data_IF_100437196102
#
_entry.id   IF_100437196102
#
_cell.length_a   1.000
_cell.length_b   1.000
_cell.length_c   1.000
_cell.angle_alpha   90.00
_cell.angle_beta   90.00
_cell.angle_gamma   90.00
#
_symmetry.space_group_name_H-M   'P 1'
#
loop_
_entity.id
_entity.type
_entity.pdbx_description
1 polymer ?
#
# COMPACT_ATOMS: atom_id res chain seq x y z
N UNK A 1 4.27 -2.96 -1.07
CA UNK A 1 5.88 -3.05 -0.56
C UNK A 1 5.75 -2.14 0.75
N UNK A 2 5.81 -2.84 1.25
CA UNK A 2 5.83 -2.11 2.67
C UNK A 2 8.19 -1.76 3.18
N UNK A 3 8.22 -0.86 3.88
CA UNK A 3 9.52 -1.19 4.61
C UNK A 3 9.28 -0.17 5.96
N UNK A 4 9.55 -1.07 6.87
CA UNK A 4 9.91 -0.85 7.66
C UNK A 4 11.01 -0.95 8.86
N UNK A 5 11.82 0.46 9.45
CA UNK A 5 12.93 0.75 9.92
C UNK A 5 12.41 1.71 11.32
N UNK A 6 12.94 0.60 12.28
CA UNK A 6 12.77 0.88 13.37
C UNK A 6 14.05 1.32 13.84
N UNK A 7 14.27 2.90 14.49
CA UNK A 7 15.64 3.25 15.23
C UNK A 7 14.93 3.82 16.56
N UNK A 8 16.14 4.13 18.01
CA UNK A 8 15.54 4.04 18.73
C UNK A 8 14.58 5.44 19.64
N UNK A 9 14.73 6.23 18.70
CA UNK A 9 13.89 7.30 18.98
C UNK A 9 12.65 7.11 17.95
N UNK A 10 12.17 6.84 16.71
CA UNK A 10 11.21 6.67 15.67
C UNK A 10 11.25 5.70 15.09
N UNK A 11 9.98 4.98 14.34
CA UNK A 11 9.58 3.78 13.54
C UNK A 11 9.27 4.50 12.13
N UNK A 12 10.03 4.65 11.26
CA UNK A 12 10.06 4.55 9.66
C UNK A 12 8.97 3.51 8.78
N UNK A 13 8.23 4.12 8.26
CA UNK A 13 7.34 3.24 7.41
C UNK A 13 7.15 3.96 6.47
N UNK A 14 7.93 3.62 5.12
CA UNK A 14 7.30 3.70 3.95
C UNK A 14 6.28 2.10 3.22
N UNK A 15 5.42 2.67 2.57
CA UNK A 15 4.49 1.78 2.36
C UNK A 15 3.98 2.53 0.07
N UNK A 16 5.09 1.64 -0.26
CA UNK A 16 4.81 2.20 -2.13
C UNK A 16 4.10 1.16 -2.87
N UNK A 17 3.42 1.61 -2.85
CA UNK A 17 2.44 0.39 -3.77
C UNK A 17 2.47 1.01 -5.43
N UNK A 18 3.14 1.86 -5.58
CA UNK A 18 3.67 2.25 -7.04
C UNK A 18 4.59 1.31 -7.62
N UNK A 19 5.65 0.84 -6.70
CA UNK A 19 6.71 0.08 -6.98
C UNK A 19 6.15 -1.38 -7.03
N UNK A 20 5.35 -1.63 -5.62
CA UNK A 20 4.63 -2.88 -5.67
C UNK A 20 3.68 -3.24 -6.96
N UNK A 21 3.09 -2.43 -7.71
CA UNK A 21 2.97 -2.54 -9.15
C UNK A 21 3.84 -2.72 -10.38
N UNK A 22 5.03 -2.06 -10.18
CA UNK A 22 5.97 -1.98 -10.75
C UNK A 22 6.69 -3.79 -11.01
N UNK A 23 6.68 -4.27 -9.70
CA UNK A 23 6.94 -5.25 -9.44
C UNK A 23 6.44 -6.42 -9.74
N UNK A 24 4.89 -6.51 -9.43
CA UNK A 24 3.86 -7.40 -10.25
C UNK A 24 3.50 -7.43 -11.90
N UNK A 25 3.59 -6.26 -12.34
CA UNK A 25 3.49 -6.03 -14.16
C UNK A 25 4.94 -7.00 -14.54
N UNK A 26 6.30 -6.50 -14.01
CA UNK A 26 7.08 -7.01 -14.44
C UNK A 26 7.28 -8.48 -14.29
N UNK A 27 6.83 -9.17 -13.56
CA UNK A 27 6.17 -10.25 -12.91
C UNK A 27 6.03 -11.43 -13.82
N UNK A 28 4.69 -10.40 -14.20
CA UNK A 28 3.76 -11.21 -15.41
C UNK A 28 4.03 -10.73 -16.52
N UNK A 29 4.83 -10.01 -17.36
CA UNK A 29 5.58 -9.94 -17.97
C UNK A 29 6.51 -11.57 -18.70
N UNK A 30 7.49 -11.23 -17.62
CA UNK A 30 8.50 -12.28 -17.65
C UNK A 30 7.74 -13.75 -17.19
N UNK A 31 6.90 -13.61 -16.63
CA UNK A 31 6.27 -15.55 -16.70
C UNK A 31 5.48 -15.72 -18.33
N UNK A 32 4.73 -14.89 -18.64
CA UNK A 32 4.35 -14.38 -19.81
C UNK A 32 5.37 -14.85 -21.23
N UNK A 33 6.44 -14.19 -21.08
CA UNK A 33 7.54 -14.28 -21.73
C UNK A 33 7.92 -15.67 -21.66
N UNK A 34 8.00 -16.14 -20.81
CA UNK A 34 8.50 -18.20 -20.28
C UNK A 34 7.80 -18.76 -21.16
N UNK A 35 6.10 -18.70 -20.87
CA UNK A 35 5.42 -18.95 -21.64
C UNK A 35 4.99 -19.12 -23.44
N UNK A 36 5.68 -17.99 -23.91
CA UNK A 36 6.12 -17.61 -25.64
C UNK A 36 7.24 -18.80 -25.74
N UNK A 37 8.08 -18.32 -24.96
CA UNK A 37 9.38 -19.29 -25.41
C UNK A 37 9.37 -20.88 -25.22
N UNK A 38 8.39 -21.27 -24.51
CA UNK A 38 7.69 -22.70 -24.17
C UNK A 38 7.11 -23.50 -25.37
N UNK A 39 6.13 -22.19 -25.99
CA UNK A 39 5.38 -22.32 -27.31
C UNK A 39 6.42 -22.24 -28.64
N UNK A 40 7.18 -21.73 -28.47
CA UNK A 40 8.43 -21.61 -29.76
C UNK A 40 9.47 -22.63 -29.76
N UNK A 41 9.51 -23.56 -28.58
CA UNK A 41 10.06 -24.39 -28.54
C UNK A 41 9.60 -25.57 -29.00
N UNK A 42 8.12 -25.57 -28.65
CA UNK A 42 6.74 -27.15 -28.93
C UNK A 42 6.95 -26.51 -30.34
N UNK A 43 7.05 -27.57 -31.42
CA UNK A 43 6.99 -27.98 -32.68
C UNK A 43 5.62 -27.28 -33.12
N UNK A 44 5.46 -26.11 -32.83
CA UNK A 44 4.43 -25.68 -33.53
C UNK A 44 4.62 -24.88 -35.07
N UNK A 45 3.83 -24.80 -35.92
CA UNK A 45 4.24 -24.63 -37.62
C UNK A 45 4.88 -23.50 -37.10
N UNK A 46 5.73 -23.08 -38.57
CA UNK A 46 6.26 -21.55 -38.41
C UNK A 46 5.44 -21.01 -39.56
N UNK A 47 4.13 -21.16 -39.46
CA UNK A 47 3.44 -19.92 -40.06
C UNK A 47 2.67 -19.47 -38.88
N UNK A 48 2.05 -20.42 -38.00
CA UNK A 48 1.27 -20.12 -36.66
C UNK A 48 1.39 -19.25 -35.62
N UNK A 49 3.16 -19.79 -35.41
CA UNK A 49 3.90 -18.94 -34.19
C UNK A 49 3.84 -17.57 -33.94
N UNK A 50 3.77 -16.52 -35.21
CA UNK A 50 3.89 -15.16 -35.75
C UNK A 50 2.55 -14.86 -35.46
N UNK A 51 1.29 -15.12 -36.07
CA UNK A 51 0.31 -15.03 -35.89
C UNK A 51 -0.10 -15.05 -34.06
N UNK A 52 0.00 -16.04 -33.70
CA UNK A 52 -0.08 -16.60 -32.18
C UNK A 52 0.64 -15.06 -31.83
N UNK A 53 1.87 -14.97 -32.08
CA UNK A 53 2.86 -14.11 -30.98
C UNK A 53 2.35 -12.51 -31.34
N UNK A 54 1.76 -12.08 -32.39
CA UNK A 54 0.94 -11.01 -32.91
C UNK A 54 -0.46 -10.48 -32.17
N UNK A 55 -0.84 -11.56 -32.04
CA UNK A 55 -2.35 -11.52 -30.94
C UNK A 55 -1.84 -11.25 -29.55
N UNK A 56 -1.23 -12.16 -29.69
CA UNK A 56 -0.62 -12.10 -28.20
C UNK A 56 -0.20 -10.85 -27.36
N UNK A 57 0.53 -10.14 -28.36
CA UNK A 57 1.09 -8.75 -28.20
C UNK A 57 -0.03 -7.76 -28.26
N UNK A 58 -1.06 -7.95 -28.70
CA UNK A 58 -2.47 -6.95 -28.88
C UNK A 58 -3.50 -7.45 -27.77
N UNK A 59 -3.54 -8.63 -27.38
CA UNK A 59 -4.20 -8.92 -26.10
C UNK A 59 -3.41 -8.52 -25.07
N UNK A 60 -1.81 -8.20 -24.98
CA UNK A 60 -1.09 -7.77 -23.85
C UNK A 60 -1.09 -6.05 -23.85
N UNK A 61 -1.17 -5.63 -24.99
CA UNK A 61 -1.01 -3.93 -25.19
C UNK A 61 -2.62 -3.57 -24.44
N UNK A 62 -3.56 -4.59 -25.55
CA UNK A 62 -4.94 -4.76 -24.57
C UNK A 62 -5.09 -4.32 -22.83
N UNK A 63 -4.43 -5.57 -22.65
CA UNK A 63 -4.66 -5.93 -21.07
C UNK A 63 -3.36 -4.91 -20.26
N UNK A 64 -2.56 -4.35 -20.81
CA UNK A 64 -1.84 -3.66 -19.74
C UNK A 64 -2.42 -2.12 -20.74
N UNK A 65 -2.98 -1.80 -21.11
CA UNK A 65 -4.09 -0.60 -21.35
C UNK A 65 -5.33 -0.68 -20.40
N UNK A 66 -6.36 -1.68 -20.51
CA UNK A 66 -7.10 -2.00 -19.81
C UNK A 66 -7.39 -2.42 -18.27
N UNK A 67 -6.89 -3.59 -18.34
CA UNK A 67 -6.17 -3.96 -16.81
C UNK A 67 -5.69 -2.90 -15.28
N UNK A 68 -5.53 -1.43 -16.18
CA UNK A 68 -5.96 -0.53 -14.64
C UNK A 68 -6.53 0.35 -14.35
N UNK A 69 -7.88 -0.48 -13.72
CA UNK A 69 -8.71 0.48 -13.21
C UNK A 69 -7.50 0.33 -11.54
N UNK A 70 -6.72 0.11 -11.56
CA UNK A 70 -5.83 0.83 -10.15
C UNK A 70 -5.67 1.93 -9.90
N UNK A 71 -5.68 3.11 -11.37
CA UNK A 71 -5.39 4.05 -11.59
C UNK A 71 -5.61 5.43 -11.04
N UNK A 72 -5.89 5.24 -9.47
CA UNK A 72 -6.21 6.15 -8.49
C UNK A 72 -5.75 6.22 -7.17
N UNK A 73 -4.99 4.97 -7.00
CA UNK A 73 -4.53 4.56 -5.18
C UNK A 73 -3.57 4.42 -5.17
N UNK A 74 -2.58 4.36 -6.19
CA UNK A 74 -1.05 3.99 -6.27
C UNK A 74 -0.57 5.65 -6.04
N UNK A 75 -0.72 5.65 -4.35
CA UNK A 75 0.84 6.21 -3.62
C UNK A 75 1.58 5.94 -2.42
N UNK A 76 2.92 6.77 -2.77
CA UNK A 76 3.59 5.99 -1.71
C UNK A 76 3.70 7.55 -0.85
N UNK A 77 3.16 6.53 0.18
CA UNK A 77 2.68 6.78 1.90
C UNK A 77 4.18 6.55 2.64
N UNK A 78 5.02 7.89 3.55
CA UNK A 78 5.79 8.14 4.87
C UNK A 78 4.76 8.30 5.80
N UNK A 79 5.28 7.18 6.70
CA UNK A 79 4.50 6.98 8.02
C UNK A 79 5.95 7.40 9.11
N UNK A 80 6.02 8.55 9.83
CA UNK A 80 6.74 8.35 10.87
C UNK A 80 6.22 8.42 12.07
N UNK A 81 6.36 7.59 13.06
CA UNK A 81 5.82 7.34 14.43
C UNK A 81 7.09 7.63 15.49
N UNK A 82 7.07 9.07 16.15
CA UNK A 82 7.69 9.41 17.02
C UNK A 82 7.18 8.84 18.86
N UNK A 83 7.75 9.27 19.54
CA UNK A 83 7.24 8.48 21.09
C UNK A 83 5.70 9.49 21.80
N UNK A 84 5.76 11.05 20.81
CA UNK A 84 4.50 11.68 21.00
C UNK A 84 3.50 12.34 19.97
N UNK A 85 4.02 12.33 18.93
CA UNK A 85 3.34 12.24 17.46
C UNK A 85 3.83 11.34 16.25
N UNK A 86 2.77 10.90 15.27
CA UNK A 86 2.88 10.66 14.18
C UNK A 86 2.35 11.82 12.77
N UNK A 87 3.52 11.06 12.18
CA UNK A 87 3.53 12.03 10.91
C UNK A 87 2.90 11.46 9.57
N UNK A 88 2.45 11.70 8.89
CA UNK A 88 1.93 11.40 7.73
C UNK A 88 1.94 11.78 6.58
N UNK A 89 2.97 11.39 5.57
CA UNK A 89 3.43 12.06 4.54
C UNK A 89 3.22 11.31 3.23
N UNK A 90 1.87 12.45 2.38
CA UNK A 90 1.41 11.32 1.16
C UNK A 90 1.78 12.52 -0.27
N UNK A 91 2.61 12.38 -1.30
CA UNK A 91 2.78 13.42 -2.16
C UNK A 91 3.16 14.42 -1.64
N UNK A 92 2.63 15.78 -2.15
CA UNK A 92 3.51 16.83 -1.28
C UNK A 92 2.67 17.43 0.24
N UNK A 93 1.52 16.61 0.58
CA UNK A 93 0.98 16.74 1.85
C UNK A 93 1.91 16.33 3.14
N UNK A 94 2.06 17.10 4.04
CA UNK A 94 2.69 16.39 5.31
C UNK A 94 1.36 16.92 6.50
N UNK A 95 0.99 15.45 7.30
CA UNK A 95 0.36 16.04 8.08
C UNK A 95 0.97 15.20 9.44
N UNK A 96 0.81 16.36 10.69
CA UNK A 96 1.01 15.87 12.05
C UNK A 96 0.34 15.83 12.77
N UNK A 97 0.12 14.80 13.75
CA UNK A 97 -0.73 14.04 14.44
C UNK A 97 -0.20 14.15 15.73
N UNK A 98 -0.19 15.16 16.71
CA UNK A 98 0.41 14.63 18.49
C UNK A 98 -0.74 13.87 18.70
N UNK A 99 -0.36 13.02 19.88
CA UNK A 99 -1.00 11.82 20.28
C UNK A 99 -2.37 12.41 21.08
N UNK A 100 -2.06 13.40 22.06
CA UNK A 100 -2.79 14.09 22.61
C UNK A 100 -4.18 14.83 22.25
N UNK A 101 -4.15 14.95 20.44
CA UNK A 101 -4.80 15.36 20.43
C UNK A 101 -5.90 14.18 19.55
N UNK A 102 -4.94 13.08 19.43
CA UNK A 102 -6.02 12.01 18.94
C UNK A 102 -7.00 10.89 20.05
N UNK A 103 -8.28 11.12 19.52
CA UNK A 103 -9.63 10.42 19.88
C UNK A 103 -9.79 8.94 19.48
N UNK A 104 -9.48 8.46 18.47
CA UNK A 104 -9.13 7.03 18.29
C UNK A 104 -8.87 7.12 16.84
N UNK A 105 -7.93 5.61 16.87
CA UNK A 105 -7.48 5.21 15.66
C UNK A 105 -8.23 4.09 14.82
N UNK A 106 -8.61 4.15 13.88
CA UNK A 106 -10.06 2.87 13.32
C UNK A 106 -9.08 2.64 11.95
N UNK A 107 -9.07 1.39 11.60
CA UNK A 107 -9.13 0.61 10.63
C UNK A 107 -10.54 0.61 9.73
N UNK A 108 -10.75 0.36 8.56
CA UNK A 108 -11.76 0.92 7.69
C UNK A 108 -11.50 -0.13 6.40
N UNK A 109 -12.45 -0.90 5.68
CA UNK A 109 -12.55 -1.48 4.62
C UNK A 109 -12.85 -0.37 4.15
N UNK A 110 -12.83 0.02 2.91
CA UNK A 110 -14.03 0.32 1.56
C UNK A 110 -13.72 -0.39 0.47
N UNK A 111 -14.92 -0.72 -0.15
CA UNK A 111 -15.20 -1.84 -1.42
C UNK A 111 -15.01 -0.71 -2.54
N UNK A 112 -14.16 -0.79 -3.68
CA UNK A 112 -13.48 0.31 -4.75
C UNK A 112 -13.87 -0.52 -6.05
N UNK A 113 -15.03 -0.69 -6.98
CA UNK A 113 -15.32 -1.75 -8.02
C UNK A 113 -15.28 -3.14 -7.51
N UNK A 114 -14.26 -3.85 -8.34
CA UNK A 114 -13.59 -4.90 -7.78
C UNK A 114 -12.71 -5.44 -6.66
N UNK A 115 -12.19 -4.29 -6.17
CA UNK A 115 -11.03 -4.83 -5.08
C UNK A 115 -11.21 -4.30 -3.92
N UNK A 116 -11.04 -4.33 -2.41
CA UNK A 116 -10.88 -3.56 -1.78
C UNK A 116 -10.22 -2.47 -1.12
N UNK A 117 -10.27 -1.44 -0.58
CA UNK A 117 -9.19 -0.63 -0.45
C UNK A 117 -9.36 -0.31 1.21
N UNK A 118 -8.03 -0.44 1.76
CA UNK A 118 -8.03 -0.28 2.75
C UNK A 118 -7.51 1.23 3.74
N UNK A 119 -8.36 1.49 4.31
CA UNK A 119 -8.14 2.84 4.97
C UNK A 119 -7.79 3.20 6.75
N UNK A 120 -7.03 3.72 6.55
CA UNK A 120 -6.56 4.88 7.78
C UNK A 120 -7.33 5.32 8.83
N UNK A 121 -7.76 5.88 9.55
CA UNK A 121 -9.19 6.45 9.98
C UNK A 121 -8.80 7.07 10.92
N UNK A 122 -8.10 8.39 11.25
CA UNK A 122 -7.61 9.15 12.83
C UNK A 122 -8.73 10.19 12.66
N UNK A 123 -9.10 9.99 14.03
CA UNK A 123 -10.05 10.89 14.91
C UNK A 123 -9.54 11.86 15.86
N UNK A 124 -9.57 13.47 15.89
CA UNK A 124 -9.08 14.31 16.53
C UNK A 124 -9.87 14.31 17.42
N UNK A 125 -9.57 14.78 18.89
CA UNK A 125 -10.24 15.23 19.96
C UNK A 125 -11.42 16.42 19.75
N UNK A 126 -11.13 17.17 19.09
CA UNK A 126 -11.89 18.46 18.42
C UNK A 126 -13.25 17.60 17.15
N UNK A 127 -13.30 16.46 17.22
CA UNK A 127 -14.09 15.71 15.97
C UNK A 127 -13.67 15.96 14.69
N UNK A 128 -12.30 16.15 14.16
CA UNK A 128 -12.01 16.21 12.77
C UNK A 128 -11.38 14.86 13.06
N UNK A 129 -11.69 14.43 11.36
CA UNK A 129 -11.81 13.18 11.02
C UNK A 129 -10.86 13.03 9.72
N UNK A 130 -9.52 12.26 10.26
CA UNK A 130 -8.75 12.52 8.74
C UNK A 130 -8.67 11.02 8.26
N UNK A 131 -8.72 10.95 7.15
CA UNK A 131 -9.00 9.45 5.89
C UNK A 131 -7.86 9.56 5.54
N UNK A 132 -7.07 8.56 5.41
CA UNK A 132 -6.03 8.03 4.23
C UNK A 132 -5.95 6.49 3.92
N UNK A 133 -5.94 6.78 2.53
CA UNK A 133 -6.03 5.32 2.34
C UNK A 133 -4.83 4.40 2.10
N UNK A 134 -4.57 3.79 2.59
CA UNK A 134 -2.83 3.23 2.94
C UNK A 134 -2.58 2.13 1.69
N UNK A 135 -3.41 1.22 1.00
CA UNK A 135 -3.10 0.33 0.32
C UNK A 135 -4.36 -0.81 -0.15
N UNK A 136 -3.89 -1.76 -1.29
CA UNK A 136 -4.58 -2.96 -1.47
C UNK A 136 -4.30 -4.05 -0.75
N UNK A 137 -2.88 -4.30 0.18
CA UNK A 137 -2.57 -5.39 0.49
C UNK A 137 -3.38 -5.40 1.81
N UNK A 138 -4.14 -6.21 2.19
CA UNK A 138 -4.62 -6.10 3.44
C UNK A 138 -3.19 -6.45 4.48
N UNK A 139 -2.72 -7.49 4.48
CA UNK A 139 -1.57 -8.00 5.22
C UNK A 139 -0.69 -6.86 5.94
N UNK A 140 -0.17 -6.38 4.48
CA UNK A 140 0.77 -5.14 4.94
C UNK A 140 -0.18 -4.11 5.73
N UNK A 141 -1.34 -3.95 5.24
CA UNK A 141 -2.37 -2.57 6.01
C UNK A 141 -2.47 -2.68 7.63
N UNK A 142 -2.48 -3.98 7.44
CA UNK A 142 -3.02 -4.60 8.90
C UNK A 142 -1.94 -4.53 10.12
N UNK A 143 -0.16 -4.83 9.33
CA UNK A 143 0.69 -4.69 10.04
C UNK A 143 0.69 -3.11 10.74
N UNK A 144 0.62 -2.42 9.13
CA UNK A 144 0.87 -0.14 9.88
C UNK A 144 0.10 -0.56 10.56
N UNK A 145 -1.58 -0.20 10.49
CA UNK A 145 -2.64 -0.20 11.43
C UNK A 145 -1.70 -0.48 13.11
N UNK A 146 -1.40 -1.72 12.98
CA UNK A 146 -0.62 -2.70 14.22
C UNK A 146 -0.09 -1.66 15.05
N UNK A 147 1.08 -1.47 14.05
CA UNK A 147 2.36 -0.80 14.87
C UNK A 147 1.68 0.31 15.35
N UNK A 148 0.76 1.10 14.51
CA UNK A 148 0.47 3.07 14.60
C UNK A 148 -0.17 3.03 16.07
N UNK A 149 -1.28 1.73 16.51
CA UNK A 149 -2.17 1.27 17.62
C UNK A 149 -1.51 1.69 18.53
N UNK A 150 -0.42 0.47 18.78
CA UNK A 150 0.48 -0.50 19.34
C UNK A 150 1.25 1.36 20.41
N UNK A 151 2.07 2.28 19.41
CA UNK A 151 2.80 3.13 19.96
C UNK A 151 1.86 3.99 20.15
N UNK A 152 0.51 4.36 19.98
CA UNK A 152 -0.22 5.57 20.78
C UNK A 152 -1.16 4.83 21.85
N UNK A 153 -1.29 3.40 22.08
CA UNK A 153 -1.78 2.91 23.55
C UNK A 153 -0.50 2.94 23.98
N UNK A 154 0.59 2.68 23.97
CA UNK A 154 1.88 2.45 24.70
C UNK A 154 2.02 3.86 25.52
N UNK A 155 1.90 5.14 24.39
CA UNK A 155 2.16 6.42 24.78
C UNK A 155 0.92 6.54 25.74
N UNK A 156 -0.29 6.12 25.43
CA UNK A 156 -1.54 6.43 26.14
C UNK A 156 -1.50 5.86 28.11
N UNK A 157 -0.55 4.80 27.90
CA UNK A 157 -0.30 3.88 28.92
C UNK A 157 0.77 4.92 30.00
N UNK A 158 1.95 5.43 29.39
CA UNK A 158 2.75 5.92 30.19
C UNK A 158 2.19 7.68 30.67
N UNK A 159 1.42 8.15 29.77
CA UNK A 159 0.90 9.80 30.36
C UNK A 159 -0.27 8.97 31.51
N UNK A 160 -1.17 8.40 31.20
CA UNK A 160 -2.24 8.10 31.98
C UNK A 160 -1.48 7.46 33.64
N UNK A 161 -0.45 6.70 33.91
CA UNK A 161 0.65 6.52 34.57
C UNK A 161 1.83 7.53 35.13
N UNK A 162 2.09 8.28 34.48
CA UNK A 162 2.59 9.75 34.99
C UNK A 162 1.56 10.71 35.99
N UNK A 163 0.06 10.89 35.32
CA UNK A 163 -0.46 11.93 36.16
C UNK A 163 -1.13 11.25 37.48
N UNK A 164 -1.13 9.88 37.80
CA UNK A 164 -1.13 9.16 38.80
C UNK A 164 -0.05 8.98 39.98
N UNK A 165 1.13 9.64 39.62
CA UNK A 165 2.26 9.84 40.52
C UNK A 165 2.16 11.39 40.93
#
# INVERSE_FOLDING_TARGET
MKTITKRKDFTYIVYDEELLKKSFTSIHFNMILCAILLLYTSEFDKRNYIYAYIAFCIFFIMDYNNQIPFLKIGSKIKIVIYNDRIEIVRRRKNHLYLYEEIKNIEYKTKRFGKEDCYLLRITKTNKKVYKYKLGLIEEEVLEIFTIIKNNYEEWRRKNYEGYNK
#
